data_IF_925690045384
#
_entry.id   IF_925690045384
#
_cell.length_a   1.000
_cell.length_b   1.000
_cell.length_c   1.000
_cell.angle_alpha   90.00
_cell.angle_beta   90.00
_cell.angle_gamma   90.00
#
_symmetry.space_group_name_H-M   'P 1'
#
loop_
_entity.id
_entity.type
_entity.pdbx_description
1 polymer ?
#
# COMPACT_ATOMS: atom_id res chain seq x y z
N UNK A 1 10.37 -7.93 -51.70
CA UNK A 1 10.09 -6.75 -51.76
C UNK A 1 8.79 -6.36 -50.18
N UNK A 2 8.01 -7.27 -50.01
CA UNK A 2 6.88 -7.31 -49.17
C UNK A 2 7.44 -7.30 -47.75
N UNK A 3 8.30 -8.38 -47.77
CA UNK A 3 9.07 -8.86 -46.59
C UNK A 3 9.46 -7.95 -45.72
N UNK A 4 10.15 -6.68 -46.49
CA UNK A 4 10.95 -5.49 -46.38
C UNK A 4 10.11 -4.92 -45.31
N UNK A 5 9.01 -4.66 -46.12
CA UNK A 5 8.19 -3.45 -45.72
C UNK A 5 7.05 -4.20 -43.94
N UNK A 6 7.21 -5.43 -44.41
CA UNK A 6 6.65 -5.99 -43.01
C UNK A 6 7.13 -5.91 -41.81
N UNK A 7 8.52 -6.29 -42.49
CA UNK A 7 9.64 -5.88 -40.84
C UNK A 7 9.55 -4.61 -40.35
N UNK A 8 9.60 -3.37 -41.20
CA UNK A 8 9.42 -2.07 -40.87
C UNK A 8 8.65 -1.23 -40.57
N UNK A 9 7.38 -2.21 -40.66
CA UNK A 9 5.98 -1.72 -40.19
C UNK A 9 6.12 -2.23 -39.23
N UNK A 10 6.41 -3.28 -38.25
CA UNK A 10 6.46 -3.75 -37.10
C UNK A 10 7.61 -3.14 -36.28
N UNK A 11 9.04 -2.95 -37.16
CA UNK A 11 9.77 -2.40 -35.98
C UNK A 11 8.90 -0.83 -35.77
N UNK A 12 8.39 -0.48 -36.28
CA UNK A 12 8.37 1.36 -35.90
C UNK A 12 6.60 0.92 -34.71
N UNK A 13 5.94 -0.05 -35.05
CA UNK A 13 5.11 -0.27 -34.18
C UNK A 13 5.48 -0.89 -32.62
N UNK A 14 6.42 -1.42 -32.55
CA UNK A 14 7.17 -2.02 -31.11
C UNK A 14 8.04 -0.67 -30.62
N UNK A 15 8.19 0.26 -31.55
CA UNK A 15 8.86 1.28 -31.18
C UNK A 15 7.99 2.08 -30.29
N UNK A 16 7.11 2.83 -31.21
CA UNK A 16 5.42 3.33 -30.34
C UNK A 16 4.84 2.75 -28.97
N UNK A 17 4.90 1.11 -29.44
CA UNK A 17 3.85 0.54 -28.22
C UNK A 17 4.73 0.69 -26.90
N UNK A 18 6.39 0.24 -26.59
CA UNK A 18 7.25 0.24 -25.99
C UNK A 18 7.44 1.66 -25.11
N UNK A 19 7.36 3.10 -25.72
CA UNK A 19 7.51 3.94 -25.25
C UNK A 19 5.63 4.23 -24.51
N UNK A 20 5.28 4.14 -24.92
CA UNK A 20 3.86 4.26 -24.23
C UNK A 20 3.79 3.29 -23.07
N UNK A 21 3.97 2.43 -22.88
CA UNK A 21 3.51 1.37 -21.84
C UNK A 21 4.60 1.97 -20.72
N UNK A 22 5.32 2.38 -20.82
CA UNK A 22 6.73 2.63 -20.10
C UNK A 22 6.29 3.81 -19.12
N UNK A 23 5.06 4.96 -19.62
CA UNK A 23 4.79 5.80 -18.87
C UNK A 23 3.54 5.97 -17.84
N UNK A 24 2.94 4.29 -18.76
CA UNK A 24 1.88 4.26 -18.04
C UNK A 24 2.00 3.27 -16.75
N UNK A 25 2.99 2.68 -16.40
CA UNK A 25 3.21 1.47 -15.28
C UNK A 25 3.39 2.48 -14.49
N UNK A 26 4.42 3.65 -13.84
CA UNK A 26 4.65 3.75 -12.50
C UNK A 26 2.68 4.54 -12.19
N UNK A 27 2.07 4.87 -12.74
CA UNK A 27 0.73 5.06 -12.84
C UNK A 27 0.05 4.38 -12.06
N UNK A 28 -0.29 3.09 -12.67
CA UNK A 28 -1.07 1.90 -12.18
C UNK A 28 -0.12 1.31 -11.18
N UNK A 29 1.01 1.26 -10.91
CA UNK A 29 1.88 0.56 -9.54
C UNK A 29 1.85 1.52 -8.66
N UNK A 30 1.08 2.35 -8.53
CA UNK A 30 0.40 3.84 -7.71
C UNK A 30 -0.49 3.34 -6.94
N UNK A 31 -1.38 3.66 -8.05
CA UNK A 31 -2.99 3.02 -7.95
C UNK A 31 -3.23 1.65 -7.27
N UNK A 32 -2.07 0.43 -7.50
CA UNK A 32 -2.03 -1.30 -7.29
C UNK A 32 -1.54 -0.82 -5.67
N UNK A 33 -0.32 -0.30 -5.23
CA UNK A 33 0.20 0.00 -3.89
C UNK A 33 -0.85 0.89 -2.59
N UNK A 34 -1.89 1.80 -3.93
CA UNK A 34 -2.57 1.99 -2.71
C UNK A 34 -3.66 1.31 -2.33
N UNK A 35 -4.09 0.50 -3.51
CA UNK A 35 -5.48 -0.73 -2.78
C UNK A 35 -4.81 -1.31 -1.98
N UNK A 36 -3.58 -1.56 -2.15
CA UNK A 36 -3.22 -2.96 -1.45
C UNK A 36 -2.90 -2.60 0.19
N UNK A 37 -2.04 -1.28 0.38
CA UNK A 37 -2.27 -0.68 1.15
C UNK A 37 -3.34 -0.46 1.99
N UNK A 38 -4.73 0.16 1.58
CA UNK A 38 -5.86 0.60 2.14
C UNK A 38 -6.83 -0.90 1.85
N UNK A 39 -6.44 -1.76 1.53
CA UNK A 39 -6.99 -3.06 2.30
C UNK A 39 -6.46 -4.18 3.04
N UNK A 40 -5.17 -3.74 3.08
CA UNK A 40 -4.64 -4.51 4.76
C UNK A 40 -5.18 -3.54 5.70
N UNK A 41 -5.76 -2.28 5.97
CA UNK A 41 -5.41 -1.17 6.99
C UNK A 41 -7.42 -1.74 7.36
N UNK A 42 -8.38 -2.24 6.04
CA UNK A 42 -9.28 -2.41 6.18
C UNK A 42 -9.19 -3.84 6.73
N UNK A 43 -8.53 -4.77 6.26
CA UNK A 43 -8.46 -6.23 7.24
C UNK A 43 -8.31 -6.08 8.54
N UNK A 44 -6.85 -5.53 8.66
CA UNK A 44 -6.62 -5.03 10.23
C UNK A 44 -7.76 -4.30 11.23
N UNK A 45 -8.07 -3.63 10.20
CA UNK A 45 -9.41 -3.33 11.11
C UNK A 45 -10.94 -3.90 11.65
N UNK A 46 -10.98 -4.87 10.32
CA UNK A 46 -12.03 -6.02 10.46
C UNK A 46 -11.52 -7.20 11.79
N UNK A 47 -10.05 -7.60 12.03
CA UNK A 47 -9.74 -8.58 12.18
C UNK A 47 -9.84 -7.86 13.58
N UNK A 48 -9.40 -6.44 14.37
CA UNK A 48 -9.59 -5.86 15.57
C UNK A 48 -10.94 -6.44 15.86
N UNK A 49 -11.71 -6.11 15.60
CA UNK A 49 -13.42 -6.57 15.40
C UNK A 49 -13.34 -7.94 16.27
N UNK A 50 -13.65 -8.94 14.95
CA UNK A 50 -13.64 -9.99 15.10
C UNK A 50 -13.05 -11.26 16.05
N UNK A 51 -11.33 -10.44 16.27
CA UNK A 51 -10.76 -11.70 17.23
C UNK A 51 -10.68 -10.37 18.21
N UNK A 52 -11.18 -9.49 18.88
CA UNK A 52 -11.67 -8.66 20.32
C UNK A 52 -10.13 -8.38 20.96
N UNK A 53 -9.15 -8.08 19.21
CA UNK A 53 -7.90 -7.64 19.78
C UNK A 53 -7.47 -6.37 19.43
N UNK A 54 -6.16 -5.89 19.43
CA UNK A 54 -6.04 -4.62 19.29
C UNK A 54 -5.17 -4.87 17.71
N UNK A 55 -5.37 -4.48 16.52
CA UNK A 55 -4.11 -4.55 15.82
C UNK A 55 -3.86 -3.12 15.20
N UNK A 56 -2.77 -2.93 15.74
CA UNK A 56 -1.48 -2.49 15.51
C UNK A 56 -0.78 -2.42 13.87
N UNK A 57 -0.58 -1.03 13.13
CA UNK A 57 -0.07 -1.10 12.54
C UNK A 57 1.19 -0.16 12.44
N UNK A 58 2.47 -0.77 11.96
CA UNK A 58 4.18 0.13 12.36
C UNK A 58 4.25 -0.15 11.23
N UNK A 59 4.75 1.56 10.59
CA UNK A 59 5.70 1.72 9.09
C UNK A 59 6.75 2.06 9.72
N UNK A 60 7.55 0.66 9.44
CA UNK A 60 9.15 1.13 9.56
C UNK A 60 10.34 1.55 8.86
N UNK A 61 9.82 1.78 7.57
CA UNK A 61 10.70 2.54 6.76
C UNK A 61 9.75 2.58 5.36
N UNK A 62 10.56 3.26 4.38
CA UNK A 62 9.59 3.91 3.09
C UNK A 62 9.45 2.61 2.12
N UNK A 63 9.31 1.69 2.56
CA UNK A 63 8.74 0.56 2.23
C UNK A 63 8.44 -0.56 2.60
N UNK A 64 8.31 -0.94 3.73
CA UNK A 64 7.94 -1.94 4.70
C UNK A 64 6.84 -1.68 6.17
N UNK A 65 5.97 -2.14 6.19
CA UNK A 65 4.79 -2.05 7.02
C UNK A 65 4.96 -3.43 8.03
N UNK A 66 4.66 -3.37 8.91
CA UNK A 66 4.09 -4.20 10.03
C UNK A 66 2.20 -4.32 10.28
N UNK A 67 1.85 -5.54 10.21
CA UNK A 67 0.52 -5.28 10.91
C UNK A 67 0.49 -6.62 12.62
N UNK A 68 0.37 -6.05 13.43
CA UNK A 68 0.62 -6.64 14.76
C UNK A 68 -0.77 -6.99 15.33
N UNK A 69 -0.84 -8.21 15.85
CA UNK A 69 -2.24 -8.28 16.26
C UNK A 69 -1.60 -8.21 18.22
N UNK A 70 -1.53 -7.38 18.50
CA UNK A 70 -1.70 -7.13 19.83
C UNK A 70 -2.63 -7.42 21.13
N UNK A 71 -2.26 -8.84 21.27
CA UNK A 71 -3.16 -9.00 22.31
C UNK A 71 -3.22 -9.44 23.46
N UNK A 72 -1.85 -8.98 24.20
CA UNK A 72 -1.95 -8.18 25.37
C UNK A 72 -1.79 -6.70 25.50
N UNK A 73 -2.27 -6.15 24.71
CA UNK A 73 -2.47 -4.85 24.69
C UNK A 73 -1.29 -3.47 24.99
N UNK A 74 -0.05 -4.18 24.85
CA UNK A 74 0.92 -3.11 25.78
C UNK A 74 1.72 -2.47 24.73
N UNK A 75 1.60 -2.77 23.63
CA UNK A 75 2.13 -1.63 22.06
C UNK A 75 3.26 -2.06 21.75
N UNK A 76 3.92 -3.57 22.34
CA UNK A 76 5.19 -3.92 21.51
C UNK A 76 4.96 -4.81 21.03
N UNK A 77 6.20 -5.01 20.21
CA UNK A 77 6.21 -6.50 19.36
C UNK A 77 6.87 -7.54 20.47
N UNK A 78 6.08 -8.54 20.25
CA UNK A 78 6.60 -9.37 21.39
C UNK A 78 6.69 -10.79 20.93
N UNK A 79 7.21 -11.73 21.45
CA UNK A 79 7.00 -13.35 20.92
C UNK A 79 5.77 -13.80 21.34
N UNK A 80 5.51 -14.88 20.23
CA UNK A 80 3.81 -15.01 19.87
C UNK A 80 2.91 -14.24 19.70
N UNK A 81 3.52 -12.96 19.46
CA UNK A 81 1.82 -12.36 18.95
C UNK A 81 2.30 -12.38 17.32
N UNK A 82 1.19 -12.80 16.94
CA UNK A 82 1.10 -12.27 15.21
C UNK A 82 1.65 -11.31 14.35
N UNK A 83 2.77 -11.75 13.36
CA UNK A 83 2.73 -10.72 12.59
C UNK A 83 3.01 -10.80 11.21
N UNK A 84 2.30 -9.68 10.86
CA UNK A 84 2.47 -10.21 9.13
C UNK A 84 3.25 -8.66 8.48
N UNK A 85 4.46 -9.03 8.08
CA UNK A 85 5.25 -7.92 7.52
C UNK A 85 5.19 -8.18 5.72
N UNK A 86 4.96 -6.40 5.43
CA UNK A 86 4.45 -5.95 4.00
C UNK A 86 5.87 -5.33 3.86
N UNK A 87 6.80 -6.31 2.20
CA UNK A 87 7.26 -4.95 1.50
C UNK A 87 6.25 -4.51 0.62
N UNK A 88 5.71 -3.58 0.34
CA UNK A 88 5.46 -2.34 -0.68
C UNK A 88 6.07 -2.71 -2.13
N UNK A 89 7.10 -2.49 -2.05
CA UNK A 89 8.46 -2.63 -2.99
C UNK A 89 8.69 -3.98 -3.55
N UNK A 90 7.94 -5.11 -2.94
CA UNK A 90 8.15 -6.61 -4.24
C UNK A 90 7.53 -6.56 -4.91
N UNK A 91 6.10 -6.31 -4.86
CA UNK A 91 5.06 -6.04 -5.94
C UNK A 91 5.47 -4.22 -6.93
N UNK A 92 5.34 -3.28 -6.22
CA UNK A 92 5.55 -1.77 -6.56
C UNK A 92 6.92 -1.22 -6.68
N UNK A 93 7.90 -1.80 -7.37
CA UNK A 93 9.56 -1.45 -6.95
C UNK A 93 9.46 0.31 -6.81
N UNK A 94 8.52 0.89 -7.52
CA UNK A 94 9.25 2.51 -7.99
C UNK A 94 8.62 3.21 -6.56
N UNK A 95 7.33 2.51 -5.98
CA UNK A 95 6.67 3.18 -4.79
C UNK A 95 7.23 3.04 -3.64
N UNK A 96 7.44 4.68 -3.29
CA UNK A 96 7.66 4.52 -1.84
C UNK A 96 6.52 4.88 -0.36
N UNK A 97 6.60 4.67 0.80
CA UNK A 97 5.24 4.92 1.50
C UNK A 97 6.09 5.95 2.52
N UNK A 98 5.37 6.69 3.16
CA UNK A 98 5.92 7.49 4.35
C UNK A 98 4.22 8.25 5.53
N UNK A 99 4.97 7.38 6.63
CA UNK A 99 3.37 7.91 6.98
C UNK A 99 3.60 8.61 8.39
N UNK A 100 2.60 9.73 8.45
CA UNK A 100 2.88 10.45 9.92
C UNK A 100 2.68 10.01 11.27
N UNK A 101 1.91 8.71 11.69
CA UNK A 101 1.60 7.89 12.68
C UNK A 101 1.16 6.79 12.66
N UNK A 102 1.80 5.77 13.47
CA UNK A 102 1.20 4.47 13.68
C UNK A 102 0.50 4.07 14.20
N UNK A 103 -0.79 3.87 13.43
CA UNK A 103 -2.21 3.91 13.88
C UNK A 103 -2.35 2.30 14.53
N UNK A 104 -3.35 2.47 15.29
CA UNK A 104 -3.88 0.52 16.14
C UNK A 104 -5.67 1.11 16.18
N UNK A 105 -6.30 -0.29 15.18
CA UNK A 105 -7.96 -0.13 14.98
C UNK A 105 -7.96 -0.88 17.13
N UNK A 106 -9.22 -0.39 17.39
CA UNK A 106 -9.63 -1.39 18.41
C UNK A 106 -10.78 -2.17 18.12
N UNK A 107 -11.16 -3.11 19.32
CA UNK A 107 -12.24 -3.96 19.21
C UNK A 107 -13.28 -3.06 18.51
N UNK A 108 -13.52 -2.44 18.73
CA UNK A 108 -14.99 -1.56 18.44
C UNK A 108 -15.02 -0.90 16.71
N UNK A 109 -13.66 -0.80 16.51
CA UNK A 109 -13.83 -0.64 15.14
C UNK A 109 -13.17 0.85 14.82
N UNK A 110 -13.04 1.26 15.51
CA UNK A 110 -12.34 2.81 15.73
C UNK A 110 -10.94 2.51 16.09
N UNK A 111 -9.94 3.92 15.52
CA UNK A 111 -8.53 3.92 15.74
C UNK A 111 -8.14 4.68 16.68
N UNK A 112 -7.16 4.41 17.64
CA UNK A 112 -6.77 5.21 18.50
C UNK A 112 -5.86 6.49 17.94
N UNK A 113 -5.52 6.73 16.57
CA UNK A 113 -5.13 7.81 16.50
C UNK A 113 -5.28 8.32 14.95
N UNK A 114 -5.07 9.04 14.74
CA UNK A 114 -4.96 10.00 13.00
C UNK A 114 -3.91 9.66 12.87
N UNK A 115 -3.59 9.02 11.32
CA UNK A 115 -2.61 9.00 10.33
C UNK A 115 -2.90 9.28 9.06
N UNK A 116 -1.91 9.82 8.46
CA UNK A 116 -2.07 9.59 7.00
C UNK A 116 -1.03 8.97 6.36
N UNK A 117 -0.96 8.52 5.17
CA UNK A 117 -0.28 7.69 4.85
C UNK A 117 -0.28 8.13 3.24
N UNK A 118 1.17 8.47 2.87
CA UNK A 118 1.34 9.23 1.56
C UNK A 118 2.18 7.92 0.97
N UNK A 119 1.53 7.64 -0.31
CA UNK A 119 2.52 6.68 -1.41
C UNK A 119 3.13 7.47 -2.54
N UNK A 120 4.24 7.31 -3.22
CA UNK A 120 4.52 8.57 -3.65
C UNK A 120 5.85 7.69 -4.64
N UNK A 121 5.33 7.63 -6.31
CA UNK A 121 6.35 7.55 -7.11
C UNK A 121 6.43 8.47 -8.36
N UNK A 122 7.14 8.32 -9.20
CA UNK A 122 7.71 9.22 -10.44
C UNK A 122 6.27 9.64 -11.28
N UNK A 123 4.98 8.96 -11.34
CA UNK A 123 3.83 9.77 -11.66
C UNK A 123 3.33 10.76 -10.79
N UNK A 124 3.16 10.41 -9.60
CA UNK A 124 2.41 11.55 -8.39
C UNK A 124 2.60 10.50 -6.95
N UNK A 125 1.95 11.52 -6.24
CA UNK A 125 1.13 10.99 -5.04
C UNK A 125 0.26 10.76 -4.28
N UNK A 126 -0.27 9.99 -3.75
CA UNK A 126 -1.37 9.72 -3.30
C UNK A 126 -1.67 9.19 -1.60
N UNK A 127 -2.52 9.65 -1.09
CA UNK A 127 -2.87 9.94 0.21
C UNK A 127 -4.00 9.17 1.06
N UNK A 128 -3.87 8.30 1.78
CA UNK A 128 -4.89 7.51 2.87
C UNK A 128 -4.54 8.06 3.96
N UNK A 129 -6.34 8.23 4.23
CA UNK A 129 -6.07 9.31 5.40
C UNK A 129 -7.41 8.40 6.86
N UNK A 130 -6.33 8.18 8.03
CA UNK A 130 -7.37 7.36 9.31
C UNK A 130 -7.69 8.09 10.17
N UNK A 131 -9.05 8.43 10.12
CA UNK A 131 -9.78 9.09 11.57
C UNK A 131 -9.82 7.88 12.27
N UNK A 132 -10.27 8.83 13.29
CA UNK A 132 -10.49 8.24 14.85
C UNK A 132 -11.74 6.91 14.98
N UNK A 133 -12.23 7.49 14.24
CA UNK A 133 -13.68 6.46 13.86
C UNK A 133 -13.59 5.13 13.04
N UNK A 134 -12.70 5.17 12.93
CA UNK A 134 -11.80 3.83 12.23
C UNK A 134 -12.31 3.83 10.57
N UNK A 135 -11.99 5.02 9.80
CA UNK A 135 -12.98 5.04 8.80
C UNK A 135 -11.58 5.57 7.88
N UNK A 136 -11.39 4.57 6.66
CA UNK A 136 -9.80 4.73 5.95
C UNK A 136 -10.89 5.46 4.68
N UNK A 137 -9.88 6.35 4.11
CA UNK A 137 -10.30 6.98 3.06
C UNK A 137 -9.19 7.33 1.96
N UNK A 138 -8.99 6.93 0.94
CA UNK A 138 -8.06 7.72 -0.25
C UNK A 138 -8.56 9.18 -0.85
N UNK A 139 -7.50 10.00 -0.96
CA UNK A 139 -7.32 11.26 -1.35
C UNK A 139 -6.17 11.35 -2.53
N UNK A 140 -6.78 11.87 -3.57
CA UNK A 140 -6.07 12.02 -4.93
C UNK A 140 -5.94 13.35 -4.90
#
# INVERSE_FOLDING_TARGET
>A
MELIIVLGIMSITFMLTNTWLSTQLPHWRLNGAVRQVMSDLVAAKMNAVVERNRQRIFFQDNRHYLILDDKNNNGQIDAGEHQDVRDIQADYQDVTLTASNNPSFLPRGTASNLASIILTNSSGSKKITISITGRVKVQS
#
